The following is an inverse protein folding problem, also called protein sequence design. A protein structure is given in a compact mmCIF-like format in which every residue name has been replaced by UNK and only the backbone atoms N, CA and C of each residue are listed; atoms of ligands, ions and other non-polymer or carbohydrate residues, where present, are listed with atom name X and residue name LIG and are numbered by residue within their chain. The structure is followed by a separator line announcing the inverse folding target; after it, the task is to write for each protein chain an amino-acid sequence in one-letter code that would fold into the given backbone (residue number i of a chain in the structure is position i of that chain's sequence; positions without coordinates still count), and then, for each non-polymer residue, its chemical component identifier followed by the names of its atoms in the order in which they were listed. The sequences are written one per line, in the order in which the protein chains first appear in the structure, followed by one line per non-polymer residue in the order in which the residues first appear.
data_IF_756485106270
#
_entry.id   IF_756485106270
#
_cell.length_a   1.000
_cell.length_b   1.000
_cell.length_c   1.000
_cell.angle_alpha   90.00
_cell.angle_beta   90.00
_cell.angle_gamma   90.00
#
_symmetry.space_group_name_H-M   'P 1'
#
loop_
_entity.id
_entity.type
_entity.pdbx_description
1 polymer ?
#
# COMPACT_ATOMS: atom_id res chain seq x y z
N UNK A 1 -15.62 2.33 -2.37
CA UNK A 1 -14.16 2.25 -1.65
C UNK A 1 -13.74 2.94 -1.03
N UNK A 2 -14.12 4.50 -1.33
CA UNK A 2 -13.63 5.82 -0.90
C UNK A 2 -14.46 5.93 0.80
N UNK A 3 -15.59 4.85 1.33
CA UNK A 3 -16.31 4.72 2.39
C UNK A 3 -15.65 4.24 3.67
N UNK A 4 -15.41 3.12 2.65
CA UNK A 4 -14.35 1.61 3.35
C UNK A 4 -12.93 2.37 4.12
N UNK A 5 -12.43 2.86 2.91
CA UNK A 5 -11.20 3.58 3.53
C UNK A 5 -10.99 4.14 4.83
N UNK A 6 -12.27 5.40 4.61
CA UNK A 6 -12.33 6.38 5.48
C UNK A 6 -13.35 6.08 6.89
N UNK A 7 -13.47 4.54 6.80
CA UNK A 7 -14.33 4.40 7.83
C UNK A 7 -13.31 3.06 8.40
N UNK A 8 -12.34 2.41 7.76
CA UNK A 8 -11.64 1.09 8.60
C UNK A 8 -11.25 1.63 9.50
N UNK A 9 -11.54 1.33 10.84
CA UNK A 9 -10.61 1.30 11.91
C UNK A 9 -9.33 0.22 12.15
N UNK A 10 -9.58 -0.81 11.29
CA UNK A 10 -8.82 -1.86 11.14
C UNK A 10 -8.03 -2.32 10.06
N UNK A 11 -6.82 -2.64 9.94
CA UNK A 11 -5.98 -2.70 8.94
C UNK A 11 -4.96 -3.74 9.35
N UNK A 12 -4.86 -4.75 8.45
CA UNK A 12 -4.37 -6.02 8.26
C UNK A 12 -3.59 -6.73 7.66
N UNK A 13 -2.33 -6.57 7.70
CA UNK A 13 -1.13 -7.10 7.05
C UNK A 13 -1.50 -9.14 6.38
N UNK A 14 -1.92 -9.49 5.42
CA UNK A 14 -2.48 -10.34 5.00
C UNK A 14 -0.95 -11.67 4.64
N UNK A 15 -0.91 -12.32 6.11
CA UNK A 15 0.02 -13.23 6.08
C UNK A 15 0.05 -14.38 5.81
N UNK A 16 -1.15 -15.18 5.41
CA UNK A 16 -1.79 -16.35 4.84
C UNK A 16 -3.20 -16.51 4.00
N UNK A 17 -3.49 -16.78 3.18
CA UNK A 17 -4.51 -16.79 2.39
C UNK A 17 -5.77 -17.37 3.35
N UNK A 18 -5.55 -18.14 4.69
CA UNK A 18 -6.66 -18.44 5.97
C UNK A 18 -6.80 -17.41 6.40
N UNK A 19 -6.08 -16.14 6.68
CA UNK A 19 -5.91 -15.45 7.53
C UNK A 19 -7.09 -14.48 6.74
N UNK A 20 -6.62 -14.07 5.30
CA UNK A 20 -7.64 -13.42 4.46
C UNK A 20 -8.97 -13.57 4.36
N UNK A 21 -8.62 -15.02 4.10
CA UNK A 21 -10.28 -15.78 4.44
C UNK A 21 -11.72 -15.41 5.41
N UNK A 22 -10.67 -15.66 6.43
CA UNK A 22 -11.47 -15.62 7.91
C UNK A 22 -11.63 -13.46 7.98
N UNK A 23 -10.99 -12.91 7.68
CA UNK A 23 -10.82 -11.73 7.56
C UNK A 23 -12.05 -10.94 6.85
N UNK A 24 -12.04 -11.84 5.68
CA UNK A 24 -13.39 -12.11 4.86
C UNK A 24 -14.81 -11.98 5.18
N UNK A 25 -14.83 -12.77 6.05
CA UNK A 25 -15.59 -13.61 6.48
C UNK A 25 -16.45 -13.04 7.52
N UNK A 26 -15.12 -12.31 8.78
CA UNK A 26 -15.92 -11.78 9.43
C UNK A 26 -16.33 -10.04 8.84
N UNK A 27 -15.47 -9.52 8.13
CA UNK A 27 -16.24 -8.12 7.91
C UNK A 27 -17.59 -8.56 6.87
N UNK A 28 -17.92 -9.95 6.30
CA UNK A 28 -19.14 -9.92 5.41
C UNK A 28 -20.01 -9.79 6.67
N UNK A 29 -20.14 -11.17 7.82
CA UNK A 29 -20.82 -11.20 8.91
C UNK A 29 -21.33 -9.92 9.67
N UNK A 30 -20.26 -9.04 9.72
CA UNK A 30 -20.57 -7.97 11.11
C UNK A 30 -20.81 -6.92 9.97
N UNK A 31 -20.52 -6.89 8.72
CA UNK A 31 -20.82 -5.80 7.77
C UNK A 31 -19.30 -4.70 8.23
N UNK A 32 -18.69 -5.07 9.07
CA UNK A 32 -17.24 -4.16 9.77
C UNK A 32 -16.38 -3.76 8.42
N UNK A 33 -15.95 -2.35 7.56
CA UNK A 33 -15.45 -1.87 7.15
C UNK A 33 -13.73 -2.75 7.79
N UNK A 34 -13.01 -2.85 6.81
CA UNK A 34 -11.50 -3.37 6.95
C UNK A 34 -10.90 -3.05 5.51
N UNK A 35 -9.21 -2.69 5.79
CA UNK A 35 -8.33 -2.54 5.25
C UNK A 35 -7.06 -3.68 5.50
N UNK A 36 -7.18 -4.10 4.21
CA UNK A 36 -5.86 -4.96 3.59
C UNK A 36 -4.42 -4.52 3.47
N UNK A 37 -3.66 -4.43 3.97
CA UNK A 37 -2.46 -3.34 4.09
C UNK A 37 -0.94 -4.67 3.75
N UNK A 38 -0.98 -5.19 2.40
CA UNK A 38 -0.02 -5.91 1.38
C UNK A 38 1.39 -5.37 1.47
N UNK A 39 1.85 -5.65 2.22
CA UNK A 39 3.79 -4.98 1.65
C UNK A 39 4.22 -5.18 0.57
N UNK A 40 4.77 -4.93 -0.40
CA UNK A 40 5.75 -5.84 -1.42
C UNK A 40 6.14 -7.09 -1.80
N UNK A 41 7.09 -7.89 -0.54
CA UNK A 41 6.97 -9.10 -0.44
C UNK A 41 5.70 -9.84 0.14
N UNK A 42 4.95 -9.50 0.68
CA UNK A 42 3.54 -10.34 0.47
C UNK A 42 2.92 -10.35 -0.71
N UNK A 43 2.67 -9.15 -1.20
CA UNK A 43 1.82 -9.05 -2.30
C UNK A 43 2.41 -8.66 -3.32
N UNK A 44 3.02 -8.79 -4.66
CA UNK A 44 3.84 -8.10 -5.57
C UNK A 44 3.31 -8.21 -7.07
N UNK A 45 3.66 -7.43 -7.97
CA UNK A 45 3.32 -7.17 -9.21
C UNK A 45 3.20 -8.47 -10.05
N UNK A 46 4.75 -9.20 -9.95
CA UNK A 46 5.29 -10.79 -10.18
C UNK A 46 4.89 -11.77 -9.11
N UNK A 47 4.39 -11.74 -8.13
CA UNK A 47 4.07 -12.64 -6.93
C UNK A 47 5.15 -12.54 -5.99
N UNK A 48 4.74 -12.63 -4.33
CA UNK A 48 4.39 -12.21 -3.48
C UNK A 48 4.50 -13.61 -2.38
N UNK A 49 4.91 -13.90 -1.35
CA UNK A 49 5.36 -15.10 -0.35
C UNK A 49 3.90 -14.91 0.19
N UNK A 50 2.93 -14.32 -0.28
CA UNK A 50 1.67 -14.73 0.52
C UNK A 50 0.90 -15.74 -0.39
N UNK A 51 0.71 -16.86 -0.62
CA UNK A 51 0.14 -17.40 -1.68
C UNK A 51 0.49 -17.19 -3.37
N UNK A 52 2.04 -16.83 -3.79
CA UNK A 52 2.08 -16.22 -4.87
C UNK A 52 1.14 -15.47 -5.41
N UNK A 53 0.73 -14.71 -4.98
CA UNK A 53 -0.73 -13.78 -5.19
C UNK A 53 0.37 -12.45 -5.89
N UNK A 54 0.01 -12.16 -7.27
CA UNK A 54 0.40 -11.41 -7.61
C UNK A 54 -0.62 -9.79 -7.00
N UNK A 55 -0.47 -8.60 -7.26
CA UNK A 55 -1.36 -6.90 -6.83
C UNK A 55 -2.63 -7.57 -7.65
N UNK A 56 -2.54 -7.90 -8.73
CA UNK A 56 -4.07 -8.01 -9.83
C UNK A 56 -4.90 -9.18 -8.92
N UNK A 57 -3.99 -10.58 -8.68
CA UNK A 57 -4.85 -11.61 -8.18
C UNK A 57 -5.52 -11.41 -7.17
N UNK A 58 -4.10 -10.87 -6.13
CA UNK A 58 -4.97 -10.74 -4.95
C UNK A 58 -6.05 -9.53 -5.00
N UNK A 59 -5.94 -8.30 -5.86
CA UNK A 59 -7.04 -7.60 -5.56
C UNK A 59 -8.49 -8.02 -6.11
N UNK A 60 -8.47 -8.45 -7.68
CA UNK A 60 -9.69 -9.90 -7.76
C UNK A 60 -10.14 -11.05 -6.60
N UNK A 61 -9.20 -11.54 -5.81
CA UNK A 61 -9.78 -12.42 -5.02
C UNK A 61 -10.88 -11.39 -3.60
N UNK A 62 -9.78 -10.55 -3.60
CA UNK A 62 -10.60 -9.67 -2.03
C UNK A 62 -11.72 -9.26 -2.56
N UNK A 63 -12.12 -8.36 -3.68
CA UNK A 63 -13.13 -7.86 -3.97
C UNK A 63 -14.19 -8.53 -4.43
N UNK A 64 -13.85 -9.69 -5.05
CA UNK A 64 -15.04 -10.52 -5.40
C UNK A 64 -15.67 -11.22 -4.31
N UNK A 65 -15.19 -10.95 -3.01
CA UNK A 65 -15.48 -11.86 -2.08
C UNK A 65 -16.41 -10.99 -0.58
N UNK A 66 -15.39 -9.42 -1.11
CA UNK A 66 -16.41 -8.51 -0.03
C UNK A 66 -16.54 -7.67 -0.75
N UNK A 67 -17.74 -6.63 -0.33
CA UNK A 67 -17.78 -4.99 -0.63
C UNK A 67 -17.41 -4.12 0.24
N UNK A 68 -17.08 -4.98 1.65
CA UNK A 68 -16.32 -4.49 2.80
C UNK A 68 -14.95 -3.79 3.05
N UNK A 69 -14.29 -4.93 2.18
CA UNK A 69 -12.77 -4.56 2.46
C UNK A 69 -12.39 -3.79 1.21
N UNK A 70 -11.35 -2.87 1.60
CA UNK A 70 -10.07 -1.94 0.66
C UNK A 70 -8.55 -2.73 0.97
N UNK A 71 -7.94 -2.10 0.11
CA UNK A 71 -6.87 -2.63 0.10
C UNK A 71 -5.47 -1.41 -0.51
N UNK A 72 -4.71 -1.54 0.76
CA UNK A 72 -3.55 -0.88 0.42
C UNK A 72 -2.50 -1.07 0.54
N UNK A 73 -1.75 -0.38 -0.15
CA UNK A 73 -0.57 -1.13 -0.47
C UNK A 73 0.43 -0.20 0.84
N UNK A 74 1.40 -1.65 1.59
CA UNK A 74 2.17 -1.30 3.02
C UNK A 74 3.57 -0.80 2.24
N UNK A 75 4.26 0.47 2.71
CA UNK A 75 5.41 0.40 2.21
C UNK A 75 5.26 0.86 0.39
N UNK A 76 5.04 1.62 -0.33
CA UNK A 76 4.86 1.33 -2.13
C UNK A 76 6.21 2.13 -2.29
N UNK A 77 7.26 1.81 -3.32
CA UNK A 77 8.21 2.55 -3.72
C UNK A 77 9.44 1.70 -3.70
N UNK A 78 10.68 2.50 -4.32
CA UNK A 78 11.84 1.87 -4.18
C UNK A 78 12.41 0.95 -2.98
N UNK A 79 12.96 -0.16 -3.24
CA UNK A 79 13.86 -1.01 -2.50
C UNK A 79 12.60 -1.62 -1.15
N UNK A 80 11.41 -1.22 -1.50
CA UNK A 80 10.50 -2.13 -0.58
C UNK A 80 10.23 -3.54 -1.21
N UNK A 81 10.77 -3.84 -2.22
CA UNK A 81 10.52 -5.59 -2.26
C UNK A 81 11.53 -6.38 -2.02
N UNK A 82 11.27 -7.50 -2.73
CA UNK A 82 12.85 -8.88 -2.35
C UNK A 82 13.45 -8.04 -3.14
N UNK A 83 13.84 -7.67 -4.21
CA UNK A 83 15.03 -7.28 -4.59
C UNK A 83 14.82 -5.74 -4.79
N UNK A 84 16.17 -5.07 -5.01
CA UNK A 84 16.85 -3.62 -4.99
C UNK A 84 16.35 -3.40 -6.60
N UNK A 85 15.01 -1.81 -6.21
CA UNK A 85 14.59 -1.41 -7.58
C UNK A 85 14.11 -0.13 -7.16
N UNK A 86 13.36 0.64 -8.44
CA UNK A 86 12.91 1.93 -8.14
C UNK A 86 11.66 1.76 -8.30
N UNK A 87 10.85 0.71 -8.05
CA UNK A 87 9.51 0.73 -7.40
C UNK A 87 8.76 1.20 -8.31
N UNK A 88 9.24 2.02 -9.81
CA UNK A 88 7.68 2.07 -10.70
C UNK A 88 6.79 1.07 -10.80
N UNK A 89 7.60 -0.11 -11.57
CA UNK A 89 6.57 -1.31 -12.18
C UNK A 89 5.90 -1.87 -11.56
N UNK A 90 6.49 -1.53 -9.87
CA UNK A 90 4.84 -2.16 -8.78
C UNK A 90 3.79 -1.48 -8.73
N UNK A 91 4.50 0.04 -8.74
CA UNK A 91 3.28 0.98 -7.98
C UNK A 91 2.08 1.43 -9.46
N UNK A 92 2.47 0.98 -10.90
CA UNK A 92 1.91 0.96 -11.28
C UNK A 92 0.92 -0.12 -11.56
N UNK A 93 1.22 -1.13 -10.98
CA UNK A 93 -0.03 -2.36 -11.20
C UNK A 93 -0.26 -1.82 -9.77
N UNK A 94 0.26 -1.43 -8.48
CA UNK A 94 -0.81 -0.93 -7.55
C UNK A 94 -2.14 -0.06 -7.98
N UNK A 95 -1.47 1.43 -8.52
CA UNK A 95 -2.43 1.91 -9.23
C UNK A 95 -3.57 1.09 -10.00
N UNK A 96 -3.57 0.50 -10.55
CA UNK A 96 -4.60 0.09 -11.43
C UNK A 96 -5.62 -1.28 -10.69
N UNK A 97 -4.86 -1.83 -9.67
CA UNK A 97 -5.34 -2.52 -9.14
C UNK A 97 -6.10 -1.88 -7.16
N UNK A 98 -5.25 -1.63 -6.65
CA UNK A 98 -5.61 -1.10 -5.18
C UNK A 98 -6.36 0.03 -5.17
N UNK A 99 -6.44 0.39 -4.13
CA UNK A 99 -7.42 1.70 -3.59
C UNK A 99 -6.79 2.98 -2.50
N UNK A 100 -5.74 2.56 -2.35
CA UNK A 100 -5.03 3.17 -1.43
C UNK A 100 -3.41 2.96 -1.69
N UNK A 101 -2.21 3.86 -1.68
CA UNK A 101 -0.95 3.57 -2.12
C UNK A 101 -0.68 4.68 -0.40
N UNK A 102 0.21 4.07 0.15
CA UNK A 102 1.58 4.41 1.53
C UNK A 102 2.82 4.33 0.40
N UNK A 103 3.39 5.77 0.10
CA UNK A 103 4.16 6.04 -0.29
C UNK A 103 5.20 6.14 0.30
N UNK A 104 6.30 5.31 0.09
CA UNK A 104 7.47 5.09 1.08
C UNK A 104 9.39 4.92 0.73
N UNK A 105 9.77 6.36 -0.03
CA UNK A 105 10.91 6.01 -0.88
C UNK A 105 12.07 5.96 0.48
N UNK A 106 11.47 6.31 1.88
CA UNK A 106 12.68 6.78 2.71
C UNK A 106 13.47 5.54 3.02
N UNK A 107 13.26 4.65 3.25
CA UNK A 107 14.59 2.74 3.31
C UNK A 107 15.45 3.22 2.25
N UNK A 108 15.18 3.59 1.17
CA UNK A 108 16.50 3.33 0.36
C UNK A 108 17.20 5.26 0.04
N UNK A 109 16.28 5.83 0.68
CA UNK A 109 16.59 7.73 0.44
C UNK A 109 16.00 8.02 1.60
N UNK A 110 17.62 7.90 2.66
CA UNK A 110 17.28 8.31 4.21
C UNK A 110 17.43 9.94 4.39
N UNK A 111 18.28 10.56 3.67
CA UNK A 111 18.78 11.70 3.41
C UNK A 111 16.85 12.24 3.00
N UNK A 112 16.69 13.75 3.61
CA UNK A 112 15.54 14.30 3.27
C UNK A 112 15.28 14.63 2.12
N UNK A 113 16.02 15.67 1.72
CA UNK A 113 16.27 16.33 0.21
C UNK A 113 15.64 15.34 -1.06
N UNK A 114 16.40 14.10 -1.03
CA UNK A 114 16.53 12.50 -1.65
C UNK A 114 15.23 11.95 -1.29
N UNK A 115 15.02 11.55 -0.67
CA UNK A 115 13.42 11.09 0.16
C UNK A 115 12.49 12.20 -0.35
N UNK A 116 12.59 13.30 -0.21
CA UNK A 116 11.38 14.23 -0.35
C UNK A 116 11.44 14.46 -2.00
N UNK A 117 12.04 14.91 -2.68
CA UNK A 117 12.11 14.60 -3.76
C UNK A 117 11.40 13.11 -4.88
N UNK A 118 11.92 11.79 -4.61
CA UNK A 118 11.63 10.73 -4.72
C UNK A 118 9.68 10.95 -4.31
N UNK A 119 9.51 10.94 -2.65
CA UNK A 119 8.28 10.91 -2.34
C UNK A 119 7.22 11.98 -3.80
N UNK A 120 7.58 12.86 -3.84
CA UNK A 120 6.88 14.10 -5.10
C UNK A 120 7.06 13.33 -6.35
N UNK A 121 8.12 12.70 -6.55
CA UNK A 121 7.96 12.02 -8.09
C UNK A 121 7.27 11.02 -8.22
N UNK A 122 6.94 10.04 -7.13
CA UNK A 122 6.58 9.07 -7.35
C UNK A 122 4.87 9.32 -6.80
N UNK A 123 4.87 10.29 -6.19
CA UNK A 123 3.23 10.81 -5.91
C UNK A 123 2.52 10.84 -7.43
N UNK A 124 3.74 12.18 -8.20
CA UNK A 124 3.14 12.65 -9.62
C UNK A 124 2.90 10.71 -10.55
N UNK A 125 4.11 10.28 -10.36
CA UNK A 125 3.60 9.31 -11.50
C UNK A 125 2.13 8.18 -10.98
N UNK A 126 2.14 7.97 -9.80
CA UNK A 126 0.95 7.40 -9.34
C UNK A 126 -0.21 8.37 -10.03
N UNK A 127 -0.75 9.65 -9.37
CA UNK A 127 -1.43 10.56 -9.74
C UNK A 127 -1.77 10.51 -11.32
N UNK A 128 -0.57 10.35 -11.96
CA UNK A 128 -0.66 10.51 -13.83
C UNK A 128 -1.45 8.88 -14.25
N UNK A 129 -0.98 7.83 -13.22
CA UNK A 129 -1.79 6.76 -13.38
C UNK A 129 -3.41 6.39 -13.37
N UNK A 130 -3.44 6.88 -11.89
CA UNK A 130 -4.66 6.78 -11.73
C UNK A 130 -5.26 8.08 -10.41
N UNK A 131 -5.89 9.24 -10.89
CA UNK A 131 -5.71 10.04 -10.30
C UNK A 131 -7.31 9.79 -8.66
N UNK A 132 -7.80 9.04 -9.16
CA UNK A 132 -8.21 8.48 -7.84
C UNK A 132 -8.14 7.55 -6.62
N UNK A 133 -6.88 7.48 -6.74
CA UNK A 133 -6.50 6.20 -5.87
C UNK A 133 -6.22 7.69 -4.32
N UNK A 134 -6.50 6.85 -3.47
CA UNK A 134 -5.45 7.66 -1.92
C UNK A 134 -4.20 7.56 -1.69
N UNK A 135 -3.65 8.31 -1.14
CA UNK A 135 -2.09 8.64 -1.11
C UNK A 135 -2.10 8.55 0.54
N UNK A 136 -1.15 7.43 0.98
CA UNK A 136 -0.14 7.83 2.78
C UNK A 136 0.76 8.50 2.21
N UNK A 137 1.74 9.38 2.79
CA UNK A 137 2.59 9.94 2.94
C UNK A 137 3.31 9.79 4.46
N UNK A 138 4.42 8.74 5.06
CA UNK A 138 4.92 8.31 6.05
C UNK A 138 6.62 7.47 6.16
N UNK A 139 6.58 7.22 7.06
CA UNK A 139 8.18 6.53 7.23
C UNK A 139 7.83 6.24 8.28
N UNK A 140 8.24 4.59 8.49
CA UNK A 140 8.92 4.23 10.14
C UNK A 140 9.57 5.08 11.06
N UNK A 141 9.38 4.97 12.53
CA UNK A 141 10.84 5.86 13.13
C UNK A 141 11.74 4.69 13.15
N UNK A 142 12.10 3.79 12.71
CA UNK A 142 13.23 2.94 12.93
C UNK A 142 14.17 2.91 11.53
N UNK A 143 13.68 3.96 10.61
CA UNK A 143 14.23 4.52 9.49
C UNK A 143 14.83 5.62 9.66
N UNK A 144 13.43 6.74 9.80
CA UNK A 144 13.80 7.54 9.95
C UNK A 144 12.97 8.67 11.04
N UNK A 145 13.75 9.69 12.00
CA UNK A 145 12.93 10.71 12.74
C UNK A 145 12.86 11.81 11.14
N UNK A 146 11.43 12.74 11.49
CA UNK A 146 11.77 13.82 11.18
C UNK A 146 11.27 15.11 11.99
N UNK A 147 12.25 15.81 11.58
CA UNK A 147 11.92 16.97 12.47
C UNK A 147 10.83 18.08 12.08
N UNK A 148 10.50 19.01 12.77
CA UNK A 148 9.16 19.97 12.65
C UNK A 148 9.15 19.94 11.58
N UNK A 149 10.28 21.07 11.04
CA UNK A 149 10.38 21.73 9.76
C UNK A 149 10.42 20.93 8.38
N UNK A 150 10.79 19.97 8.11
CA UNK A 150 10.51 19.18 7.75
C UNK A 150 9.60 18.51 7.07
N UNK A 151 8.38 17.78 8.54
CA UNK A 151 6.96 17.50 8.30
C UNK A 151 6.18 18.68 7.63
N UNK A 152 6.50 20.16 8.10
CA UNK A 152 5.97 21.32 7.01
C UNK A 152 6.40 21.22 5.61
N UNK A 153 7.49 20.89 5.05
CA UNK A 153 7.65 21.02 3.81
C UNK A 153 7.33 19.34 3.02
N UNK A 154 7.27 18.44 3.95
CA UNK A 154 6.32 17.36 3.13
C UNK A 154 5.14 17.57 3.08
N UNK A 155 4.22 18.07 3.90
CA UNK A 155 2.75 18.56 3.19
C UNK A 155 2.42 20.08 2.78
#
# INVERSE_FOLDING_TARGET
MKKILVNSKLCYGPMSKNIVDTLIEFSNNTHTPITFIPSRRQVEWNGGYVNNWTTENFSKYVKSKSKYAAIQRDHGGPGQGLYDDDGYESLKHDCKYLDSIHIDPWKKYPNFEDGLKWTIDLLKFCYNENPNLYFEIATEEAIRKFESEEIERLL
#
